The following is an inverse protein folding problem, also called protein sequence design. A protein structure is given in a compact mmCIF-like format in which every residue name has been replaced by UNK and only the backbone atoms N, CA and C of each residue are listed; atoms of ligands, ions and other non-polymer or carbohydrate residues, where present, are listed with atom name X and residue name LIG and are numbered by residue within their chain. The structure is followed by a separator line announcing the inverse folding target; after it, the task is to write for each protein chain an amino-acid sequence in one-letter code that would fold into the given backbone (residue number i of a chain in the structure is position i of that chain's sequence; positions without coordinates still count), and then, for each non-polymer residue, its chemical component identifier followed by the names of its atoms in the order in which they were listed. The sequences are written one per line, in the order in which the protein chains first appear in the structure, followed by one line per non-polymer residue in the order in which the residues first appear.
data_IF_903516713144
#
_entry.id   IF_903516713144
#
_cell.length_a   1.000
_cell.length_b   1.000
_cell.length_c   1.000
_cell.angle_alpha   90.00
_cell.angle_beta   90.00
_cell.angle_gamma   90.00
#
_symmetry.space_group_name_H-M   'P 1'
#
loop_
_entity.id
_entity.type
_entity.pdbx_description
1 polymer ?
#
# COMPACT_ATOMS: atom_id res chain seq x y z
N UNK A 1 -35.90 17.19 53.23
CA UNK A 1 -36.47 17.46 51.74
C UNK A 1 -35.94 17.16 50.82
N UNK A 2 -37.19 17.10 49.35
CA UNK A 2 -36.46 16.14 48.56
C UNK A 2 -34.97 16.54 47.90
N UNK A 3 -34.42 15.97 47.48
CA UNK A 3 -33.00 15.52 46.26
C UNK A 3 -33.73 15.48 44.70
N UNK A 4 -33.70 16.87 43.91
CA UNK A 4 -33.98 16.91 42.22
C UNK A 4 -32.56 16.05 41.47
N UNK A 5 -32.51 15.08 40.95
CA UNK A 5 -31.96 14.63 40.31
C UNK A 5 -32.51 15.10 39.11
N UNK A 6 -32.03 16.03 38.18
CA UNK A 6 -32.99 15.98 36.49
C UNK A 6 -31.11 15.88 35.48
N UNK A 7 -30.85 14.63 35.50
CA UNK A 7 -30.72 14.44 33.64
C UNK A 7 -29.10 15.33 33.08
N UNK A 8 -27.93 14.68 32.99
CA UNK A 8 -27.05 15.30 32.17
C UNK A 8 -27.31 14.85 30.63
N UNK A 9 -27.82 15.65 29.65
CA UNK A 9 -27.57 15.60 28.46
C UNK A 9 -26.29 15.49 27.83
N UNK A 10 -25.78 14.13 27.88
CA UNK A 10 -24.32 13.64 27.63
C UNK A 10 -24.42 12.63 26.55
N UNK A 11 -25.61 12.08 25.76
CA UNK A 11 -25.53 10.95 24.85
C UNK A 11 -25.81 11.05 23.34
N UNK A 12 -26.16 12.32 22.82
CA UNK A 12 -26.59 12.75 21.67
C UNK A 12 -24.81 12.97 20.87
N UNK A 13 -24.17 13.43 21.64
CA UNK A 13 -22.67 13.60 20.86
C UNK A 13 -21.65 12.83 20.61
N UNK A 14 -21.63 11.50 21.29
CA UNK A 14 -21.21 10.41 21.15
C UNK A 14 -21.77 9.76 19.59
N UNK A 15 -23.00 9.62 19.61
CA UNK A 15 -23.47 8.98 18.30
C UNK A 15 -23.62 9.71 17.54
N UNK A 16 -23.38 11.17 17.52
CA UNK A 16 -23.01 11.84 15.71
C UNK A 16 -21.70 12.13 15.37
N UNK A 17 -20.48 11.98 16.68
CA UNK A 17 -19.49 11.75 16.31
C UNK A 17 -18.88 10.53 15.31
N UNK A 18 -19.37 9.68 15.99
CA UNK A 18 -19.42 7.80 15.64
C UNK A 18 -19.83 7.87 14.20
N UNK A 19 -21.15 8.41 13.81
CA UNK A 19 -21.76 8.61 12.59
C UNK A 19 -20.51 9.02 11.58
N UNK A 20 -20.24 10.56 12.13
CA UNK A 20 -19.33 11.47 11.07
C UNK A 20 -18.03 10.57 10.81
N UNK A 21 -17.28 9.81 11.82
CA UNK A 21 -16.14 9.47 11.36
C UNK A 21 -16.54 8.07 10.47
N UNK A 22 -17.50 6.89 10.60
CA UNK A 22 -17.73 6.21 9.94
C UNK A 22 -18.39 6.69 8.35
N UNK A 23 -18.46 7.84 8.04
CA UNK A 23 -18.87 8.53 7.14
C UNK A 23 -18.17 8.61 6.34
N UNK A 24 -16.89 9.04 7.16
CA UNK A 24 -15.28 9.62 6.41
C UNK A 24 -14.32 8.49 6.11
N UNK A 25 -14.62 7.84 7.02
CA UNK A 25 -13.81 6.45 6.36
C UNK A 25 -14.21 5.51 5.29
N UNK A 26 -15.92 5.82 5.27
CA UNK A 26 -16.18 5.44 3.57
C UNK A 26 -15.82 6.25 2.45
N UNK A 27 -16.19 7.13 2.73
CA UNK A 27 -15.55 8.15 1.50
C UNK A 27 -14.03 8.19 0.97
N UNK A 28 -12.95 7.67 2.17
CA UNK A 28 -11.43 7.51 2.45
C UNK A 28 -11.71 5.78 0.97
N UNK A 29 -12.51 4.79 1.99
CA UNK A 29 -12.23 3.95 0.94
C UNK A 29 -13.14 3.67 -0.53
N UNK A 30 -14.20 4.35 -0.90
CA UNK A 30 -14.67 4.58 -1.80
C UNK A 30 -13.23 5.42 -2.75
N UNK A 31 -12.72 6.45 -2.05
CA UNK A 31 -11.80 7.24 -3.03
C UNK A 31 -10.79 6.32 -3.74
N UNK A 32 -10.19 5.52 -2.23
CA UNK A 32 -9.59 4.07 -2.54
C UNK A 32 -9.80 3.54 -3.78
N UNK A 33 -10.87 2.77 -3.99
CA UNK A 33 -11.64 2.22 -5.32
C UNK A 33 -11.28 2.81 -6.37
N UNK A 34 -11.12 3.79 -6.46
CA UNK A 34 -11.61 5.20 -7.50
C UNK A 34 -9.84 5.14 -8.00
N UNK A 35 -9.31 5.33 -6.80
CA UNK A 35 -7.79 5.96 -7.09
C UNK A 35 -7.11 3.92 -7.70
N UNK A 36 -7.10 3.22 -7.12
CA UNK A 36 -6.84 1.56 -8.20
C UNK A 36 -7.28 1.71 -9.54
N UNK A 37 -8.58 1.92 -9.55
CA UNK A 37 -9.32 1.79 -11.14
C UNK A 37 -8.84 2.54 -11.99
N UNK A 38 -8.45 3.66 -11.54
CA UNK A 38 -7.50 5.11 -12.21
C UNK A 38 -6.23 4.34 -12.68
N UNK A 39 -5.62 4.18 -11.42
CA UNK A 39 -3.72 3.55 -11.51
C UNK A 39 -4.02 2.52 -12.59
N UNK A 40 -5.19 1.38 -12.45
CA UNK A 40 -4.86 0.35 -13.24
C UNK A 40 -5.07 1.01 -14.89
N UNK A 41 -5.61 1.52 -14.84
CA UNK A 41 -6.38 2.71 -16.41
C UNK A 41 -5.54 2.91 -16.83
N UNK A 42 -4.30 3.86 -16.10
CA UNK A 42 -3.11 4.83 -16.62
C UNK A 42 -1.74 3.79 -16.76
N UNK A 43 -1.64 2.76 -16.30
CA UNK A 43 -0.61 1.59 -16.24
C UNK A 43 -0.65 1.33 -17.83
N UNK A 44 -1.68 0.83 -18.45
CA UNK A 44 -1.97 0.05 -19.70
C UNK A 44 -1.77 1.46 -20.61
N UNK A 45 -2.71 2.79 -20.43
CA UNK A 45 -1.88 3.62 -21.20
C UNK A 45 -1.52 3.75 -21.77
N UNK A 46 -0.38 3.59 -20.28
CA UNK A 46 1.31 3.51 -20.55
C UNK A 46 2.08 2.87 -21.22
N UNK A 47 1.63 1.99 -21.32
CA UNK A 47 1.91 0.63 -22.43
C UNK A 47 2.22 -0.76 -21.63
N UNK A 48 1.81 -0.65 -20.00
CA UNK A 48 2.05 -1.92 -19.36
C UNK A 48 1.21 -2.75 -19.39
N UNK A 49 1.53 -4.19 -19.93
CA UNK A 49 0.57 -5.26 -20.47
C UNK A 49 -0.14 -5.91 -19.27
N UNK A 50 -1.36 -6.44 -19.50
CA UNK A 50 -2.02 -7.10 -18.50
C UNK A 50 -1.52 -7.74 -17.90
N UNK A 51 -0.78 -9.07 -18.14
CA UNK A 51 0.24 -10.20 -17.86
C UNK A 51 1.16 -9.39 -16.73
N UNK A 52 1.81 -8.53 -17.22
CA UNK A 52 2.63 -7.71 -16.35
C UNK A 52 2.16 -6.87 -15.06
N UNK A 53 1.24 -6.88 -14.96
CA UNK A 53 0.18 -6.52 -13.41
C UNK A 53 -0.06 -7.41 -13.06
N UNK A 54 -0.02 -7.81 -11.92
CA UNK A 54 -0.76 -8.40 -10.45
C UNK A 54 -1.26 -7.36 -9.48
N UNK A 55 -2.51 -7.93 -9.56
CA UNK A 55 -3.18 -6.45 -8.51
C UNK A 55 -3.82 -7.60 -7.18
N UNK A 56 -3.34 -6.61 -6.02
CA UNK A 56 -4.13 -7.79 -4.77
C UNK A 56 -2.74 -8.79 -4.41
N UNK A 57 -1.42 -7.92 -4.83
CA UNK A 57 -0.16 -8.87 -4.61
C UNK A 57 0.29 -9.10 -3.05
N UNK A 58 0.15 -10.20 -2.46
CA UNK A 58 0.80 -10.62 -1.13
C UNK A 58 1.77 -11.07 -0.89
N UNK A 59 2.79 -10.35 -0.14
CA UNK A 59 3.72 -10.56 -0.13
C UNK A 59 4.26 -10.91 1.50
N UNK A 60 5.29 -11.10 2.01
CA UNK A 60 5.91 -11.97 3.35
C UNK A 60 6.92 -10.99 3.52
N UNK A 61 6.90 -10.50 4.54
CA UNK A 61 7.74 -9.24 5.33
C UNK A 61 8.39 -10.46 6.47
N UNK A 62 9.43 -10.57 6.75
CA UNK A 62 10.18 -11.24 7.61
C UNK A 62 10.51 -10.37 8.41
N UNK A 63 10.12 -10.68 9.63
CA UNK A 63 9.77 -10.06 11.20
C UNK A 63 10.67 -10.70 12.23
N UNK A 64 11.32 -10.40 13.13
CA UNK A 64 11.74 -11.05 13.96
C UNK A 64 10.69 -11.94 14.89
N UNK A 65 9.63 -11.66 14.72
CA UNK A 65 8.42 -12.27 15.53
C UNK A 65 7.31 -13.34 14.62
N UNK A 66 8.12 -13.15 13.50
CA UNK A 66 7.73 -14.34 12.26
C UNK A 66 7.30 -13.75 11.17
N UNK A 67 6.71 -14.11 10.10
CA UNK A 67 6.23 -14.26 8.83
C UNK A 67 4.81 -13.07 8.60
N UNK A 68 4.68 -12.24 8.54
CA UNK A 68 3.70 -10.87 8.38
C UNK A 68 3.51 -11.27 6.89
N UNK A 69 2.07 -11.29 6.21
CA UNK A 69 1.64 -11.14 5.21
C UNK A 69 1.01 -9.23 4.65
N UNK A 70 1.60 -9.08 3.77
CA UNK A 70 1.70 -7.74 3.90
C UNK A 70 1.18 -7.40 2.40
N UNK A 71 0.22 -6.52 1.96
CA UNK A 71 -0.75 -6.24 1.04
C UNK A 71 -0.13 -5.06 0.14
N UNK A 72 0.16 -5.41 -1.43
CA UNK A 72 0.14 -4.44 -2.09
C UNK A 72 -0.96 -4.51 -3.43
N UNK A 73 -0.92 -2.98 -3.53
CA UNK A 73 -2.45 -3.27 -4.59
C UNK A 73 -2.14 -3.17 -6.22
N UNK A 74 -0.33 -2.99 -6.67
CA UNK A 74 0.16 -3.54 -7.58
C UNK A 74 1.79 -3.87 -7.91
N UNK A 75 1.80 -5.45 -7.67
CA UNK A 75 2.73 -5.56 -8.12
C UNK A 75 3.13 -5.61 -9.95
N UNK A 76 4.37 -5.17 -10.84
CA UNK A 76 4.51 -5.37 -11.52
C UNK A 76 6.05 -5.76 -12.01
N UNK A 77 5.46 -6.82 -12.74
CA UNK A 77 6.79 -7.73 -13.23
C UNK A 77 7.09 -7.56 -14.72
N UNK A 78 7.93 -7.68 -15.05
CA UNK A 78 8.54 -7.71 -16.41
C UNK A 78 9.74 -8.63 -16.98
N UNK A 79 9.40 -9.47 -17.83
CA UNK A 79 9.56 -10.73 -17.62
C UNK A 79 10.26 -11.90 -16.92
N UNK A 80 9.38 -11.92 -15.68
CA UNK A 80 9.21 -11.99 -14.53
C UNK A 80 9.94 -11.91 -13.52
N UNK A 81 10.45 -10.28 -13.51
CA UNK A 81 11.54 -10.08 -12.62
C UNK A 81 10.57 -8.66 -11.79
N UNK A 82 10.42 -8.27 -10.57
CA UNK A 82 9.84 -7.19 -10.15
C UNK A 82 10.59 -6.31 -10.68
N UNK A 83 9.53 -4.94 -11.41
CA UNK A 83 9.95 -3.90 -11.98
C UNK A 83 9.92 -2.83 -10.89
N UNK A 84 8.58 -2.63 -10.18
CA UNK A 84 7.98 -1.78 -9.30
C UNK A 84 7.02 -2.38 -8.48
N UNK A 85 6.82 -1.67 -7.35
CA UNK A 85 5.19 -1.81 -6.72
C UNK A 85 4.36 -0.75 -6.52
N UNK A 86 3.34 -1.02 -6.45
CA UNK A 86 3.01 0.52 -6.70
C UNK A 86 1.47 0.24 -5.49
N UNK A 87 1.43 1.24 -4.38
CA UNK A 87 0.53 1.81 -3.62
C UNK A 87 -0.99 3.04 -3.68
N UNK A 88 -1.93 2.58 -3.97
CA UNK A 88 -3.09 3.52 -3.92
C UNK A 88 -3.07 4.17 -2.54
N UNK A 89 -2.84 5.46 -2.38
CA UNK A 89 -3.27 6.03 -0.80
C UNK A 89 -3.48 7.72 -1.32
N UNK A 90 -4.68 7.84 -0.35
CA UNK A 90 -5.30 9.43 -0.05
C UNK A 90 -4.40 10.20 0.37
N UNK A 91 -3.00 9.82 1.14
CA UNK A 91 -1.93 10.68 2.04
C UNK A 91 -0.71 10.03 1.41
N UNK A 92 -0.52 10.72 0.17
CA UNK A 92 1.17 10.38 -0.45
C UNK A 92 2.07 10.74 0.41
N UNK A 93 2.34 11.80 1.12
CA UNK A 93 3.50 12.40 1.51
C UNK A 93 3.55 11.64 3.05
N UNK A 94 2.64 11.67 3.68
CA UNK A 94 2.84 10.75 4.99
C UNK A 94 3.19 9.15 4.74
N UNK A 95 2.88 8.11 3.43
CA UNK A 95 3.09 7.09 3.31
C UNK A 95 4.42 6.33 2.33
N UNK A 96 4.51 7.69 1.77
CA UNK A 96 6.01 8.24 0.72
C UNK A 96 6.97 6.31 1.48
N UNK A 97 7.07 6.57 2.77
CA UNK A 97 8.32 5.95 3.57
C UNK A 97 7.89 4.54 3.82
N UNK A 98 6.08 4.65 3.48
CA UNK A 98 5.44 2.95 3.72
C UNK A 98 5.90 2.13 2.39
N UNK A 99 5.62 2.39 1.63
CA UNK A 99 6.02 1.75 -0.17
C UNK A 99 7.31 1.73 -0.14
N UNK A 100 8.56 2.62 0.14
CA UNK A 100 9.92 2.32 0.11
C UNK A 100 10.20 1.26 1.05
N UNK A 101 9.72 1.28 2.36
CA UNK A 101 9.74 -0.33 3.59
C UNK A 101 9.07 -1.14 3.45
N UNK A 102 8.19 -1.76 2.07
CA UNK A 102 7.59 -2.39 2.23
C UNK A 102 8.53 -2.96 0.73
N UNK A 103 8.77 -2.23 -0.37
CA UNK A 103 9.73 -2.60 -1.35
C UNK A 103 11.30 -3.69 -0.77
N UNK A 104 11.91 -2.91 0.31
CA UNK A 104 12.73 -2.96 1.06
C UNK A 104 12.78 -4.05 2.08
N UNK A 105 11.53 -4.76 2.47
CA UNK A 105 11.30 -5.64 3.83
C UNK A 105 10.61 -6.71 2.83
N UNK A 106 10.03 -6.62 1.59
CA UNK A 106 9.51 -8.00 1.77
C UNK A 106 9.90 -8.94 0.06
N UNK A 107 11.23 -8.32 -0.63
CA UNK A 107 12.03 -9.17 -1.28
C UNK A 107 13.40 -8.95 -1.10
N UNK A 108 13.98 -10.02 -1.53
CA UNK A 108 15.38 -10.04 -1.41
C UNK A 108 16.00 -9.10 -2.07
N UNK A 109 15.78 -9.10 -3.25
CA UNK A 109 16.63 -8.18 -4.37
C UNK A 109 15.00 -6.90 -4.54
N UNK A 110 15.31 -6.23 -4.02
CA UNK A 110 13.71 -5.27 -4.15
C UNK A 110 13.69 -4.63 -5.21
N UNK A 111 12.53 -4.52 -5.84
CA UNK A 111 11.93 -4.09 -7.37
C UNK A 111 12.62 -2.52 -7.13
N UNK A 112 13.21 -2.75 -8.69
CA UNK A 112 14.44 -1.44 -8.96
C UNK A 112 13.49 0.42 -8.48
N UNK A 113 12.05 0.24 -8.62
CA UNK A 113 11.16 1.40 -8.84
C UNK A 113 10.11 1.12 -7.48
N UNK A 114 9.64 2.19 -6.89
CA UNK A 114 8.24 1.89 -5.81
C UNK A 114 7.30 3.10 -6.50
N UNK A 115 6.32 3.33 -6.07
CA UNK A 115 5.27 4.03 -6.53
C UNK A 115 4.22 3.96 -5.53
N UNK A 116 4.20 5.43 -5.21
CA UNK A 116 2.35 5.95 -4.51
C UNK A 116 1.84 7.22 -5.10
N UNK A 117 0.77 6.48 -5.28
CA UNK A 117 -0.48 7.03 -6.12
C UNK A 117 -2.03 7.74 -5.45
N UNK A 118 -2.84 8.46 -5.99
CA UNK A 118 -4.25 8.65 -5.41
C UNK A 118 -5.13 8.40 -6.88
N UNK A 119 -4.43 7.72 -7.89
CA UNK A 119 -5.25 8.28 -9.23
C UNK A 119 -5.15 9.41 -9.34
N UNK A 120 -4.76 10.50 -9.15
CA UNK A 120 -4.50 12.00 -9.52
C UNK A 120 -3.20 12.51 -9.65
N UNK A 121 -2.08 11.84 -8.50
CA UNK A 121 -0.99 12.07 -8.67
C UNK A 121 -0.01 10.86 -7.83
N UNK A 122 0.73 10.97 -9.16
CA UNK A 122 1.46 9.31 -9.07
C UNK A 122 3.11 10.17 -8.79
N UNK A 123 3.44 9.62 -7.66
CA UNK A 123 4.92 9.82 -7.08
C UNK A 123 5.71 8.27 -7.66
N UNK A 124 6.83 8.18 -8.33
CA UNK A 124 7.69 7.07 -8.45
C UNK A 124 9.29 7.45 -7.49
N UNK A 125 9.87 6.00 -6.70
CA UNK A 125 11.00 6.67 -5.91
C UNK A 125 12.11 5.12 -6.50
N UNK A 126 12.93 5.44 -6.70
CA UNK A 126 14.42 4.66 -6.58
C UNK A 126 14.36 3.51 -5.28
N UNK A 127 14.04 2.64 -5.16
CA UNK A 127 14.10 1.62 -4.13
C UNK A 127 15.20 2.25 -3.19
N UNK A 128 16.45 1.40 -3.49
CA UNK A 128 17.70 1.81 -3.45
C UNK A 128 18.00 2.66 -2.50
N UNK A 129 17.64 4.12 -2.80
CA UNK A 129 17.87 5.33 -2.34
C UNK A 129 16.75 5.96 -1.69
N UNK A 130 15.88 5.82 -2.07
CA UNK A 130 14.03 6.54 -1.59
C UNK A 130 14.22 7.86 -2.32
N UNK A 131 14.94 8.22 -2.87
CA UNK A 131 14.79 9.29 -3.64
C UNK A 131 14.06 9.20 -4.76
N UNK A 132 12.92 10.40 -4.89
CA UNK A 132 11.93 10.74 -5.83
C UNK A 132 12.51 10.29 -7.42
N UNK A 133 12.13 9.66 -7.97
CA UNK A 133 12.30 9.78 -9.18
C UNK A 133 11.44 10.58 -10.43
N UNK A 134 9.99 10.81 -10.34
CA UNK A 134 9.13 11.45 -11.28
C UNK A 134 7.78 11.83 -9.78
N UNK A 135 7.66 12.84 -9.99
CA UNK A 135 6.35 13.12 -9.66
C UNK A 135 5.25 13.49 -10.82
N UNK A 136 3.94 13.39 -11.48
CA UNK A 136 2.94 13.49 -12.49
C UNK A 136 1.83 13.36 -12.00
N UNK A 137 0.90 14.28 -12.83
CA UNK A 137 -0.63 14.65 -12.54
C UNK A 137 -1.37 14.07 -13.49
N UNK A 138 -2.13 13.19 -12.77
CA UNK A 138 -2.90 12.76 -13.99
C UNK A 138 -2.03 11.67 -15.24
N UNK A 139 -1.43 11.09 -14.61
CA UNK A 139 -0.38 10.70 -15.14
C UNK A 139 0.63 9.35 -14.55
N UNK A 140 0.92 8.78 -15.90
CA UNK A 140 2.09 7.31 -14.86
C UNK A 140 3.48 7.15 -15.90
N UNK A 141 4.20 7.13 -15.32
CA UNK A 141 5.60 6.74 -16.29
C UNK A 141 5.29 5.88 -17.27
N UNK A 142 5.64 6.58 -18.43
CA UNK A 142 5.99 5.28 -19.40
C UNK A 142 6.26 3.58 -19.31
N UNK A 143 6.25 2.78 -19.67
CA UNK A 143 6.11 1.42 -19.04
C UNK A 143 8.04 1.49 -19.77
N UNK A 144 8.77 2.20 -21.29
CA UNK A 144 9.67 2.64 -21.44
C UNK A 144 10.91 3.42 -20.66
N UNK A 145 10.17 4.72 -20.05
CA UNK A 145 10.78 5.16 -19.23
C UNK A 145 11.26 4.48 -17.90
N UNK A 146 10.22 3.90 -17.55
CA UNK A 146 10.64 3.17 -16.68
C UNK A 146 11.90 2.24 -16.24
N UNK A 147 11.66 1.27 -17.73
CA UNK A 147 12.77 0.42 -17.83
C UNK A 147 14.27 1.15 -18.30
N UNK A 148 14.07 1.86 -18.92
CA UNK A 148 15.45 2.73 -19.24
C UNK A 148 15.95 3.47 -18.07
N UNK A 149 15.68 3.73 -16.62
CA UNK A 149 15.76 4.23 -15.52
C UNK A 149 15.64 2.80 -14.47
N UNK A 150 15.36 1.90 -14.63
CA UNK A 150 15.61 0.47 -14.02
C UNK A 150 16.72 -0.35 -14.28
N UNK A 151 17.29 0.08 -15.91
CA UNK A 151 18.03 -0.73 -16.02
C UNK A 151 19.49 0.08 -15.74
N UNK A 152 19.35 1.54 -15.12
CA UNK A 152 20.64 2.28 -14.39
C UNK A 152 20.96 2.01 -12.98
N UNK A 153 19.80 1.22 -12.90
CA UNK A 153 19.78 0.61 -11.34
C UNK A 153 20.59 -0.61 -10.98
N UNK A 154 21.94 -0.85 -10.34
CA UNK A 154 22.02 -2.02 -9.90
C UNK A 154 21.45 -2.86 -8.74
N UNK A 155 20.88 -3.97 -9.43
CA UNK A 155 19.72 -4.78 -8.34
C UNK A 155 20.81 -4.92 -7.12
N UNK A 156 20.61 -4.94 -6.05
CA UNK A 156 21.37 -4.95 -4.67
C UNK A 156 20.48 -5.63 -3.31
N UNK A 157 20.85 -6.94 -3.12
CA UNK A 157 20.12 -7.23 -1.62
C UNK A 157 20.02 -6.30 -0.92
N UNK A 158 19.05 -6.37 0.10
CA UNK A 158 19.16 -5.66 1.51
C UNK A 158 19.82 -6.37 2.17
N UNK A 159 20.77 -5.53 3.02
CA UNK A 159 21.53 -6.15 4.08
C UNK A 159 20.51 -6.77 5.59
N UNK A 160 20.62 -7.20 5.84
CA UNK A 160 19.88 -8.16 6.99
C UNK A 160 19.75 -7.00 8.27
N UNK A 161 20.50 -6.08 8.93
CA UNK A 161 20.39 -4.95 9.47
C UNK A 161 18.88 -3.84 8.66
N UNK A 162 19.96 -3.57 7.23
CA UNK A 162 18.65 -2.76 6.78
C UNK A 162 17.13 -3.23 6.50
N UNK A 163 17.01 -4.47 6.28
CA UNK A 163 15.60 -5.30 6.15
C UNK A 163 15.07 -5.41 7.53
N UNK A 164 15.68 -5.33 8.66
CA UNK A 164 15.36 -5.58 10.42
C UNK A 164 14.55 -3.79 10.60
N UNK A 165 15.41 -2.88 9.49
CA UNK A 165 14.85 -1.84 10.59
C UNK A 165 13.90 -1.21 9.29
N UNK A 166 13.98 -1.98 7.98
CA UNK A 166 12.76 -1.09 7.17
C UNK A 166 11.58 -2.15 6.95
N UNK A 167 11.10 -3.55 7.54
CA UNK A 167 10.61 -4.27 8.52
C UNK A 167 9.70 -3.74 9.69
N UNK A 168 10.48 -2.99 10.47
CA UNK A 168 10.27 -2.21 11.77
C UNK A 168 9.33 -0.81 11.18
N UNK A 169 9.77 -0.38 10.25
CA UNK A 169 8.87 1.32 9.57
C UNK A 169 7.67 0.83 8.70
N UNK A 170 7.16 -0.49 8.23
CA UNK A 170 6.49 -1.27 7.84
C UNK A 170 5.58 -1.29 8.56
N UNK A 171 5.57 -1.86 9.85
CA UNK A 171 4.99 -3.09 10.86
C UNK A 171 4.27 -1.62 11.34
N UNK A 172 4.84 -0.77 11.79
CA UNK A 172 4.34 0.76 12.18
C UNK A 172 3.31 0.87 11.25
N UNK A 173 2.98 1.32 10.47
CA UNK A 173 2.37 1.63 9.00
C UNK A 173 1.41 0.81 8.94
N UNK A 174 1.51 -0.38 8.87
CA UNK A 174 0.40 -1.61 9.12
C UNK A 174 -0.37 -1.37 10.29
N UNK A 175 0.02 -1.67 11.55
CA UNK A 175 -0.27 -1.09 12.88
C UNK A 175 -1.34 -0.22 13.28
N UNK A 176 -1.00 0.97 12.44
CA UNK A 176 -1.90 2.36 12.27
C UNK A 176 -2.85 2.13 11.10
N UNK A 177 -2.94 1.42 10.11
CA UNK A 177 -3.91 1.27 9.28
C UNK A 177 -5.33 0.02 9.71
N UNK A 178 -6.67 0.83 9.71
CA UNK A 178 -7.80 0.25 9.77
C UNK A 178 -7.76 -1.44 9.01
N UNK A 179 -7.95 -1.99 9.65
CA UNK A 179 -7.90 -3.31 9.16
C UNK A 179 -8.80 -3.54 7.70
N UNK A 180 -8.53 -3.64 6.52
CA UNK A 180 -8.90 -4.42 5.57
C UNK A 180 -9.65 -5.44 5.88
N UNK A 181 -10.76 -5.49 5.95
CA UNK A 181 -11.63 -6.99 5.92
C UNK A 181 -11.00 -7.50 5.20
N UNK A 182 -10.83 -8.88 6.22
CA UNK A 182 -9.80 -10.00 5.31
C UNK A 182 -10.89 -10.56 4.02
N UNK A 183 -10.81 -11.04 3.16
CA UNK A 183 -11.45 -11.96 2.14
C UNK A 183 -11.64 -13.27 3.27
N UNK A 184 -13.00 -13.88 3.37
CA UNK A 184 -13.24 -14.76 4.06
C UNK A 184 -12.20 -16.00 3.76
N UNK A 185 -11.21 -16.26 4.53
CA UNK A 185 -10.63 -17.65 4.51
C UNK A 185 -11.91 -18.96 4.48
N UNK A 186 -12.32 -18.90 3.41
CA UNK A 186 -12.94 -20.30 3.62
C UNK A 186 -12.22 -21.43 4.10
N UNK A 187 -12.35 -21.40 5.36
CA UNK A 187 -12.13 -22.68 6.65
C UNK A 187 -12.91 -24.26 5.61
N UNK A 188 -12.39 -24.69 4.39
CA UNK A 188 -12.43 -25.73 4.50
C UNK A 188 -12.25 -26.97 5.10
N UNK A 189 -13.75 -27.62 5.50
CA UNK A 189 -13.88 -28.35 6.45
C UNK A 189 -13.90 -29.42 5.16
N UNK A 190 -13.18 -30.60 5.42
CA UNK A 190 -12.89 -31.99 4.56
C UNK A 190 -11.85 -32.35 4.98
N UNK A 191 -12.15 -33.60 5.78
CA UNK A 191 -12.03 -34.80 5.93
C UNK A 191 -10.41 -35.42 5.75
N UNK A 192 -10.11 -36.31 6.70
CA UNK A 192 -9.50 -37.41 6.90
C UNK A 192 -9.36 -38.41 8.11
N UNK A 193 -10.43 -39.11 8.53
CA UNK A 193 -10.23 -40.09 9.60
C UNK A 193 -11.44 -41.63 8.97
#
# INVERSE_FOLDING_TARGET
MVGKAEKGCYGGGKEAVNKQLQEEDRREAEATVDARLLTRKLLLENGFFDVEIQEDASLIAHTSRGDESVSIDFLISVDGSPLMIVKCSMALESRERHVIALARAAFDIPPPLCAITDGLVTRVYRTASGSMFSELKEDFPSRARLLAEAAQIKPEPVSKKRREMETMILMAFEAASCPRVPDRINDGEGSNK
#
